data_IF_084692013845
#
_entry.id   IF_084692013845
#
_cell.length_a   1.000
_cell.length_b   1.000
_cell.length_c   1.000
_cell.angle_alpha   90.00
_cell.angle_beta   90.00
_cell.angle_gamma   90.00
#
_symmetry.space_group_name_H-M   'P 1'
#
loop_
_entity.id
_entity.type
_entity.pdbx_description
1 polymer ?
#
# COMPACT_ATOMS: atom_id res chain seq x y z
N UNK A 1 -20.67 36.96 -17.00
CA UNK A 1 -19.68 36.42 -16.98
C UNK A 1 -19.36 35.41 -17.09
N UNK A 2 -19.01 34.40 -18.00
CA UNK A 2 -19.83 32.80 -18.18
C UNK A 2 -18.26 32.37 -17.66
N UNK A 3 -18.45 31.70 -16.90
CA UNK A 3 -17.51 30.59 -16.07
C UNK A 3 -16.56 29.49 -17.18
N UNK A 4 -15.65 29.60 -17.30
CA UNK A 4 -14.99 28.62 -18.26
C UNK A 4 -15.12 27.62 -17.82
N UNK A 5 -15.34 26.53 -18.77
CA UNK A 5 -15.06 25.01 -18.15
C UNK A 5 -14.04 24.63 -17.59
N UNK A 6 -13.71 24.25 -16.17
CA UNK A 6 -12.90 23.64 -15.87
C UNK A 6 -12.20 22.50 -16.05
N UNK A 7 -10.88 22.78 -16.75
CA UNK A 7 -10.59 21.49 -17.31
C UNK A 7 -9.79 20.43 -16.87
N UNK A 8 -10.05 19.21 -16.39
CA UNK A 8 -9.62 18.40 -16.07
C UNK A 8 -8.57 17.45 -15.96
N UNK A 9 -8.18 17.82 -17.58
CA UNK A 9 -6.53 17.51 -17.77
C UNK A 9 -5.44 18.03 -17.45
N UNK A 10 -5.83 19.51 -17.12
CA UNK A 10 -4.72 20.42 -16.58
C UNK A 10 -4.58 20.51 -14.79
N UNK A 11 -5.78 19.72 -14.76
CA UNK A 11 -5.79 19.50 -12.89
C UNK A 11 -4.87 18.94 -12.51
N UNK A 12 -4.00 17.64 -13.35
CA UNK A 12 -3.36 16.86 -12.92
C UNK A 12 -2.01 17.44 -12.35
N UNK A 13 -1.92 18.47 -13.05
CA UNK A 13 -0.39 18.87 -12.99
C UNK A 13 -0.24 20.27 -12.14
N UNK A 14 -1.56 20.83 -12.38
CA UNK A 14 -1.30 22.19 -11.19
C UNK A 14 -1.37 22.09 -9.63
N UNK A 15 -0.05 22.42 -9.52
CA UNK A 15 -0.05 22.02 -7.75
C UNK A 15 -0.89 23.70 -7.32
N UNK A 16 -1.62 23.30 -6.64
CA UNK A 16 -2.37 23.96 -5.66
C UNK A 16 -1.55 24.74 -4.80
N UNK A 17 -0.73 25.93 -5.22
CA UNK A 17 -0.15 26.53 -4.10
C UNK A 17 -0.50 26.81 -3.06
N UNK A 18 0.48 26.19 -2.02
CA UNK A 18 0.21 26.17 -0.60
C UNK A 18 -0.71 27.76 -0.04
N UNK A 19 -1.81 27.88 -0.48
CA UNK A 19 -2.85 29.17 0.04
C UNK A 19 -2.31 29.10 1.85
N UNK A 20 -1.95 30.38 2.42
CA UNK A 20 -2.08 29.78 3.81
C UNK A 20 -3.88 30.00 4.12
N UNK A 21 -4.02 28.54 4.60
CA UNK A 21 -4.95 28.55 5.01
C UNK A 21 -5.64 29.20 6.57
N UNK A 22 -6.58 30.38 5.80
CA UNK A 22 -7.26 31.25 6.99
C UNK A 22 -8.24 30.76 7.64
N UNK A 23 -8.07 30.61 9.29
CA UNK A 23 -8.26 30.02 10.35
C UNK A 23 -9.87 30.09 10.00
N UNK A 24 -10.82 30.65 9.37
CA UNK A 24 -11.67 31.51 9.39
C UNK A 24 -12.73 30.32 8.03
N UNK A 25 -12.20 29.85 7.21
CA UNK A 25 -12.75 29.04 6.58
C UNK A 25 -12.85 27.51 6.72
N UNK A 26 -13.24 27.18 7.99
CA UNK A 26 -13.42 26.21 8.60
C UNK A 26 -15.12 25.66 7.82
N UNK A 27 -14.65 24.41 6.84
CA UNK A 27 -16.02 24.24 6.09
C UNK A 27 -16.32 24.02 4.67
N UNK A 28 -15.62 25.13 4.21
CA UNK A 28 -15.79 25.60 2.93
C UNK A 28 -14.46 26.22 2.12
N UNK A 29 -13.02 25.30 2.62
CA UNK A 29 -12.14 25.33 1.76
C UNK A 29 -12.03 24.98 0.54
N UNK A 30 -10.98 24.79 -0.60
CA UNK A 30 -10.97 24.09 -2.06
C UNK A 30 -10.47 23.37 -1.54
N UNK A 31 -11.46 21.86 -2.28
CA UNK A 31 -11.13 20.54 -2.04
C UNK A 31 -10.33 20.49 -3.00
N UNK A 32 -8.79 19.57 -2.38
CA UNK A 32 -7.42 19.20 -2.77
C UNK A 32 -7.96 17.81 -3.63
N UNK A 33 -8.01 17.16 -4.86
CA UNK A 33 -7.83 16.18 -5.41
C UNK A 33 -6.54 15.30 -5.10
N UNK A 34 -6.84 14.50 -3.89
CA UNK A 34 -5.44 13.62 -2.93
C UNK A 34 -5.07 12.23 -4.07
N UNK A 35 -6.57 11.60 -4.09
CA UNK A 35 -5.81 10.38 -5.20
C UNK A 35 -6.77 10.26 -6.49
N UNK A 36 -6.24 10.47 -7.58
CA UNK A 36 -7.03 10.33 -9.03
C UNK A 36 -7.67 8.85 -9.34
N UNK A 37 -8.12 8.40 -9.87
CA UNK A 37 -9.12 7.15 -10.95
C UNK A 37 -8.46 6.08 -10.58
N UNK A 38 -7.11 5.97 -11.07
CA UNK A 38 -6.34 5.11 -11.44
C UNK A 38 -5.83 4.71 -9.88
N UNK A 39 -4.95 5.97 -9.16
CA UNK A 39 -4.62 5.34 -7.66
C UNK A 39 -5.80 4.54 -6.75
N UNK A 40 -6.97 5.08 -6.99
CA UNK A 40 -7.89 4.27 -6.08
C UNK A 40 -8.16 2.82 -6.99
N UNK A 41 -8.23 3.02 -8.07
CA UNK A 41 -8.50 1.17 -8.44
C UNK A 41 -7.52 0.49 -8.17
N UNK A 42 -6.58 0.31 -8.50
CA UNK A 42 -5.19 -0.09 -7.59
C UNK A 42 -5.66 -0.18 -6.19
N UNK A 43 -5.65 0.57 -5.58
CA UNK A 43 -6.34 0.52 -4.05
C UNK A 43 -7.32 -0.21 -3.35
N UNK A 44 -8.46 0.11 -4.60
CA UNK A 44 -9.13 -1.68 -4.46
C UNK A 44 -8.55 -2.73 -4.84
N UNK A 45 -7.79 -2.99 -6.16
CA UNK A 45 -7.15 -4.18 -5.99
C UNK A 45 -6.21 -4.78 -5.23
N UNK A 46 -5.24 -4.15 -4.52
CA UNK A 46 -4.93 -4.33 -3.32
C UNK A 46 -5.96 -4.64 -2.40
N UNK A 47 -6.97 -4.03 -1.78
CA UNK A 47 -7.47 -4.15 -0.88
C UNK A 47 -8.14 -5.54 -1.03
N UNK A 48 -8.72 -5.93 -2.32
CA UNK A 48 -9.40 -7.38 -2.36
C UNK A 48 -8.61 -8.08 -2.47
N UNK A 49 -7.02 -8.13 -2.95
CA UNK A 49 -6.32 -9.34 -3.32
C UNK A 49 -5.79 -9.55 -2.03
N UNK A 50 -4.77 -8.26 -1.26
CA UNK A 50 -4.75 -8.67 0.19
C UNK A 50 -5.82 -9.38 0.97
N UNK A 51 -6.96 -9.27 1.20
CA UNK A 51 -7.86 -9.99 2.27
C UNK A 51 -8.30 -11.36 2.01
N UNK A 52 -8.27 -11.28 0.32
CA UNK A 52 -8.26 -12.89 -0.31
C UNK A 52 -7.27 -13.45 0.31
N UNK A 53 -5.56 -12.98 0.08
CA UNK A 53 -5.04 -13.61 0.57
C UNK A 53 -4.47 -13.83 1.59
N UNK A 54 -4.93 -13.03 3.12
CA UNK A 54 -4.92 -13.32 4.21
C UNK A 54 -5.88 -14.09 4.98
N UNK A 55 -7.02 -13.87 4.22
CA UNK A 55 -8.46 -15.39 4.63
C UNK A 55 -8.13 -16.76 3.96
N UNK A 56 -7.23 -16.62 3.23
CA UNK A 56 -6.96 -18.18 2.39
C UNK A 56 -5.34 -18.45 3.12
N UNK A 57 -4.75 -17.80 3.84
CA UNK A 57 -3.37 -18.36 4.42
C UNK A 57 -3.37 -18.30 6.22
N UNK A 58 -3.78 -17.38 6.68
CA UNK A 58 -4.36 -17.13 8.26
C UNK A 58 -4.64 -19.02 8.66
N UNK A 59 -5.99 -19.02 8.08
CA UNK A 59 -6.42 -20.17 8.86
C UNK A 59 -5.79 -21.62 8.22
N UNK A 60 -4.88 -22.14 7.76
CA UNK A 60 -3.96 -22.96 7.42
C UNK A 60 -2.89 -22.43 8.55
N UNK A 61 -2.41 -21.23 8.92
CA UNK A 61 -1.19 -21.32 9.94
C UNK A 61 -1.53 -21.72 11.37
N UNK A 62 -3.26 -21.32 11.66
CA UNK A 62 -3.65 -21.44 13.31
C UNK A 62 -5.06 -22.70 12.71
N UNK A 63 -4.28 -23.50 12.19
CA UNK A 63 -5.48 -24.87 11.98
C UNK A 63 -5.66 -25.28 13.10
N UNK A 64 -5.81 -25.19 14.37
CA UNK A 64 -6.17 -25.81 15.67
C UNK A 64 -7.29 -24.48 15.99
N UNK A 65 -7.84 -23.17 15.42
CA UNK A 65 -7.77 -22.35 15.71
C UNK A 65 -10.23 -22.48 15.46
N UNK A 66 -10.88 -22.38 16.01
CA UNK A 66 -12.02 -22.59 16.05
C UNK A 66 -12.57 -21.94 14.65
N UNK A 67 -12.23 -20.71 14.09
CA UNK A 67 -12.22 -20.09 13.09
C UNK A 67 -11.65 -20.43 11.92
N UNK A 68 -10.34 -21.24 11.62
CA UNK A 68 -10.08 -22.33 10.46
C UNK A 68 -11.05 -23.08 10.05
N UNK A 69 -11.52 -23.65 10.44
CA UNK A 69 -12.46 -24.50 9.88
C UNK A 69 -13.88 -24.10 9.23
N UNK A 70 -14.13 -23.00 9.72
CA UNK A 70 -15.15 -22.12 9.72
C UNK A 70 -14.76 -21.57 8.27
N UNK A 71 -13.71 -20.85 8.00
CA UNK A 71 -13.04 -20.83 7.35
C UNK A 71 -13.04 -21.16 5.84
N UNK A 72 -11.86 -22.69 6.16
CA UNK A 72 -11.99 -23.84 5.49
C UNK A 72 -12.93 -24.42 4.93
N UNK A 73 -13.90 -24.12 5.34
CA UNK A 73 -15.34 -25.00 4.79
C UNK A 73 -16.05 -23.94 3.64
N UNK A 74 -15.48 -22.11 4.62
CA UNK A 74 -16.72 -21.54 3.39
C UNK A 74 -15.72 -21.71 1.87
N UNK A 75 -14.00 -21.48 1.63
CA UNK A 75 -13.01 -21.65 0.92
C UNK A 75 -13.70 -23.42 0.02
N UNK A 76 -14.13 -24.16 0.81
CA UNK A 76 -14.15 -25.70 0.15
C UNK A 76 -13.37 -26.52 0.54
N UNK A 77 -12.11 -26.54 1.57
CA UNK A 77 -11.25 -27.36 1.85
C UNK A 77 -9.62 -26.54 1.34
N UNK A 78 -8.74 -27.42 2.08
CA UNK A 78 -7.40 -26.54 1.83
C UNK A 78 -6.87 -26.39 0.15
N UNK A 79 -7.17 -27.66 -0.65
CA UNK A 79 -6.97 -27.19 -2.09
C UNK A 79 -7.37 -26.34 -2.69
N UNK A 80 -8.19 -26.31 -2.33
CA UNK A 80 -9.47 -25.00 -3.03
C UNK A 80 -8.74 -23.36 -2.47
N UNK A 81 -8.71 -23.38 -0.95
CA UNK A 81 -8.27 -22.55 -0.86
C UNK A 81 -6.68 -21.55 -1.40
N UNK A 82 -5.96 -23.14 -1.26
CA UNK A 82 -4.82 -22.62 -1.72
C UNK A 82 -4.69 -22.34 -3.62
N UNK A 83 -5.63 -23.06 -4.21
CA UNK A 83 -5.67 -22.12 -5.73
C UNK A 83 -6.57 -21.12 -5.49
N UNK A 84 -7.32 -20.64 -4.85
CA UNK A 84 -7.54 -19.39 -4.54
C UNK A 84 -6.60 -18.14 -3.98
N UNK A 85 -5.87 -18.56 -2.96
CA UNK A 85 -4.36 -17.91 -2.82
C UNK A 85 -3.05 -17.43 -3.53
N UNK A 86 -3.24 -18.84 -4.56
CA UNK A 86 -2.64 -18.85 -5.93
C UNK A 86 -3.00 -17.76 -7.02
N UNK A 87 -4.08 -18.11 -6.98
CA UNK A 87 -4.66 -16.91 -7.94
C UNK A 87 -4.81 -15.46 -7.79
N UNK A 88 -5.26 -15.31 -6.48
CA UNK A 88 -5.49 -13.80 -5.91
C UNK A 88 -3.89 -13.39 -5.93
N UNK A 89 -2.94 -14.38 -5.48
CA UNK A 89 -1.08 -13.65 -5.76
C UNK A 89 -0.71 -13.34 -7.16
N UNK A 90 -1.22 -14.22 -8.07
CA UNK A 90 -0.68 -13.81 -9.47
C UNK A 90 -1.72 -12.55 -10.14
N UNK A 91 -2.79 -11.89 -9.71
CA UNK A 91 -3.37 -11.37 -9.66
C UNK A 91 -2.69 -10.14 -9.19
N UNK A 92 -2.16 -10.20 -8.10
CA UNK A 92 -1.63 -9.14 -7.34
C UNK A 92 -0.27 -8.75 -7.98
N UNK A 93 0.74 -9.50 -8.43
CA UNK A 93 1.70 -9.48 -8.68
C UNK A 93 1.63 -9.14 -10.37
N UNK A 94 0.60 -9.34 -10.85
CA UNK A 94 0.10 -8.45 -12.53
C UNK A 94 -0.19 -7.16 -12.31
N UNK A 95 -1.23 -6.97 -11.58
CA UNK A 95 -1.19 -5.32 -11.36
C UNK A 95 -0.12 -4.76 -10.86
N UNK A 96 0.49 -4.85 -9.52
CA UNK A 96 1.47 -4.39 -9.18
C UNK A 96 2.92 -4.32 -10.34
N UNK A 97 2.97 -5.29 -11.52
CA UNK A 97 4.22 -4.95 -12.43
C UNK A 97 3.44 -3.89 -13.34
N UNK A 98 2.09 -3.44 -13.58
CA UNK A 98 1.76 -2.57 -14.68
C UNK A 98 1.73 -1.34 -13.92
N UNK A 99 1.31 -1.27 -12.42
CA UNK A 99 1.89 -0.13 -11.74
C UNK A 99 2.75 0.54 -11.62
N UNK A 100 3.99 -0.28 -11.29
CA UNK A 100 5.44 -0.20 -11.37
C UNK A 100 6.19 0.03 -13.06
N UNK A 101 5.43 -0.15 -13.72
CA UNK A 101 5.48 0.04 -15.20
C UNK A 101 4.91 1.30 -15.74
N UNK A 102 3.83 1.43 -15.11
CA UNK A 102 3.47 3.01 -15.23
C UNK A 102 4.05 4.29 -14.37
N UNK A 103 4.69 4.05 -13.06
CA UNK A 103 5.29 4.53 -12.53
C UNK A 103 6.78 4.79 -13.19
N UNK A 104 7.36 4.13 -13.63
CA UNK A 104 8.71 3.90 -14.68
C UNK A 104 8.57 4.96 -15.36
N UNK A 105 7.23 5.42 -16.34
CA UNK A 105 7.38 5.56 -17.91
C UNK A 105 6.77 7.29 -17.19
N UNK A 106 6.21 7.43 -16.35
CA UNK A 106 5.92 8.60 -15.27
C UNK A 106 7.62 9.73 -15.02
N UNK A 107 8.31 8.24 -14.72
CA UNK A 107 9.42 8.87 -13.82
C UNK A 107 10.48 9.29 -15.17
N UNK A 108 10.01 8.91 -15.80
CA UNK A 108 11.39 8.79 -17.19
C UNK A 108 10.80 9.68 -18.00
N UNK A 109 9.69 10.21 -17.94
CA UNK A 109 9.16 11.63 -18.81
C UNK A 109 9.12 12.52 -18.02
N UNK A 110 9.09 12.58 -16.82
CA UNK A 110 9.21 13.74 -15.44
C UNK A 110 10.64 14.76 -16.38
N UNK A 111 10.55 15.54 -15.86
CA UNK A 111 11.43 16.93 -16.26
C UNK A 111 12.26 17.11 -15.56
N UNK A 112 11.62 17.24 -14.12
CA UNK A 112 12.18 17.20 -13.06
C UNK A 112 11.95 15.99 -12.01
N UNK A 113 12.93 15.05 -11.96
CA UNK A 113 13.24 13.79 -11.36
C UNK A 113 13.00 13.90 -9.60
N UNK A 114 14.31 14.86 -9.23
CA UNK A 114 14.52 15.04 -8.52
C UNK A 114 13.04 15.84 -7.49
N UNK A 115 12.24 16.85 -7.73
CA UNK A 115 10.62 17.11 -7.87
C UNK A 115 9.82 16.38 -7.25
N UNK A 116 10.19 14.92 -8.26
CA UNK A 116 9.27 14.26 -8.46
C UNK A 116 9.58 12.65 -6.73
N UNK A 117 10.53 12.96 -6.82
CA UNK A 117 10.83 12.23 -5.43
C UNK A 117 10.90 12.57 -4.50
N UNK A 118 11.39 14.35 -4.27
CA UNK A 118 11.92 14.58 -2.92
C UNK A 118 10.77 15.96 -2.72
N UNK A 119 9.79 16.26 -3.86
CA UNK A 119 8.99 17.39 -3.82
C UNK A 119 7.87 17.07 -2.36
N UNK A 120 7.02 18.43 -2.45
CA UNK A 120 6.43 18.43 -1.46
C UNK A 120 4.86 17.42 -1.63
N UNK A 121 4.88 16.64 -2.74
CA UNK A 121 3.46 15.70 -2.98
C UNK A 121 3.93 14.83 -3.80
N UNK A 122 5.69 14.61 -3.29
CA UNK A 122 6.24 12.98 -3.07
C UNK A 122 5.43 12.03 -2.13
N UNK A 123 5.65 10.97 -2.64
CA UNK A 123 4.95 9.51 -1.58
C UNK A 123 6.45 9.19 -0.86
N UNK A 124 7.31 9.54 -1.52
CA UNK A 124 8.72 9.10 -0.52
C UNK A 124 8.71 9.49 0.80
N UNK A 125 9.09 8.61 1.64
CA UNK A 125 9.00 9.12 3.16
C UNK A 125 10.38 10.24 2.78
N UNK A 126 10.01 10.96 3.76
CA UNK A 126 11.17 12.41 4.28
C UNK A 126 11.35 12.32 5.71
N UNK A 127 12.56 13.15 6.38
CA UNK A 127 12.88 13.42 7.54
C UNK A 127 11.64 14.40 8.39
N UNK A 128 10.99 15.05 7.46
CA UNK A 128 10.23 15.88 7.95
C UNK A 128 8.85 14.78 8.40
N UNK A 129 8.51 14.06 7.90
CA UNK A 129 7.45 13.06 8.21
C UNK A 129 7.91 12.51 9.79
N UNK A 130 9.37 12.25 10.16
CA UNK A 130 9.35 11.68 11.62
C UNK A 130 8.97 13.32 12.62
N UNK A 131 8.97 14.58 12.19
CA UNK A 131 8.91 15.56 12.88
C UNK A 131 7.05 15.65 12.76
N UNK A 132 6.70 15.46 11.73
CA UNK A 132 5.11 15.65 11.68
C UNK A 132 4.30 13.92 12.47
N UNK A 133 4.99 13.13 12.79
CA UNK A 133 4.78 11.99 13.85
C UNK A 133 5.02 12.60 15.20
N UNK A 134 6.12 13.05 15.32
CA UNK A 134 6.23 13.51 16.82
C UNK A 134 4.82 14.85 17.21
N UNK A 135 5.04 15.44 16.06
CA UNK A 135 4.23 16.74 16.07
C UNK A 135 2.27 16.16 16.41
N UNK A 136 2.10 15.00 15.88
CA UNK A 136 0.74 14.03 16.07
C UNK A 136 0.76 13.61 17.25
N UNK A 137 1.73 12.97 17.71
CA UNK A 137 1.88 12.61 19.03
C UNK A 137 2.02 13.80 20.27
N UNK A 138 2.74 14.86 20.06
CA UNK A 138 2.30 15.80 20.92
C UNK A 138 0.86 16.35 20.75
N UNK A 139 0.20 16.58 19.58
CA UNK A 139 -1.16 17.04 19.80
C UNK A 139 -2.07 15.97 20.47
N UNK A 140 -2.20 14.46 20.27
CA UNK A 140 -2.56 13.80 20.66
C UNK A 140 -2.68 13.67 22.27
N UNK A 141 -1.61 13.84 22.86
CA UNK A 141 -1.33 14.02 24.23
C UNK A 141 -1.30 15.24 24.91
N UNK A 142 -1.25 16.19 24.10
CA UNK A 142 -1.94 17.67 24.37
C UNK A 142 -2.58 18.64 24.73
N UNK A 143 -3.38 18.31 23.37
CA UNK A 143 -4.43 18.83 22.89
C UNK A 143 -4.10 20.27 22.06
N UNK A 144 -2.83 20.68 21.99
CA UNK A 144 -2.05 22.06 21.57
C UNK A 144 -1.37 21.88 19.91
N UNK A 145 -1.72 22.30 19.27
CA UNK A 145 -0.76 22.59 18.25
C UNK A 145 -1.08 21.98 17.20
N UNK A 146 -2.62 21.21 16.95
CA UNK A 146 -3.00 20.51 15.73
C UNK A 146 -1.80 20.56 14.53
N UNK A 147 -1.26 19.43 14.28
CA UNK A 147 -0.18 19.28 12.84
C UNK A 147 -1.37 19.74 11.62
N UNK A 148 -0.04 20.33 10.89
CA UNK A 148 -1.05 20.30 9.32
C UNK A 148 0.28 19.79 8.28
N UNK A 149 -0.56 18.91 7.44
CA UNK A 149 0.61 17.85 6.72
C UNK A 149 -0.14 18.88 5.11
N UNK A 150 0.69 18.23 4.48
CA UNK A 150 0.94 18.57 3.14
C UNK A 150 0.16 17.77 2.10
N UNK A 151 -0.22 17.50 1.00
CA UNK A 151 -0.99 16.32 0.37
C UNK A 151 -0.92 15.34 0.29
N UNK A 152 0.18 14.71 0.85
CA UNK A 152 0.20 13.75 1.56
C UNK A 152 1.06 13.79 3.12
N UNK A 153 0.19 12.86 3.96
CA UNK A 153 0.29 12.74 5.18
C UNK A 153 1.56 11.55 5.31
N UNK A 154 2.45 11.75 6.51
CA UNK A 154 3.11 10.40 7.27
C UNK A 154 2.65 9.06 7.38
N UNK A 155 1.36 9.22 7.59
CA UNK A 155 0.57 7.98 7.42
C UNK A 155 0.39 7.38 5.86
N UNK A 156 -0.11 8.07 5.13
CA UNK A 156 -0.37 7.48 3.68
C UNK A 156 1.27 7.27 2.77
N UNK A 157 2.21 7.52 3.64
CA UNK A 157 3.59 7.43 3.01
C UNK A 157 3.86 6.68 3.71
N UNK A 158 3.91 6.12 5.31
CA UNK A 158 4.12 4.58 5.29
C UNK A 158 3.35 3.86 5.22
N UNK A 159 2.20 3.80 4.86
CA UNK A 159 0.85 2.63 4.20
C UNK A 159 1.80 2.53 2.57
N UNK A 160 2.33 3.51 1.90
CA UNK A 160 2.53 3.33 0.91
C UNK A 160 3.98 2.69 1.01
N UNK A 161 4.66 3.04 1.45
CA UNK A 161 6.14 2.21 1.71
C UNK A 161 6.03 0.91 2.10
N UNK A 162 4.97 0.70 3.01
CA UNK A 162 4.95 -0.60 3.54
C UNK A 162 4.11 -1.58 2.89
N UNK A 163 3.52 -1.52 1.43
CA UNK A 163 2.92 -1.71 0.38
C UNK A 163 4.00 -2.43 -0.01
N UNK A 164 4.92 -1.19 -0.95
CA UNK A 164 5.98 -1.34 -1.65
C UNK A 164 7.33 -2.78 -1.22
N UNK A 165 6.74 -2.68 0.38
CA UNK A 165 8.00 -3.27 0.92
C UNK A 165 7.59 -5.08 0.98
N UNK A 166 6.41 -4.69 1.84
CA UNK A 166 5.89 -5.99 1.61
C UNK A 166 5.24 -6.87 0.67
N UNK A 167 5.27 -5.63 -0.85
CA UNK A 167 4.93 -6.51 -1.94
C UNK A 167 6.50 -7.32 -1.80
N UNK A 168 7.69 -6.82 -2.19
CA UNK A 168 8.82 -7.36 -1.80
C UNK A 168 9.50 -8.56 -1.56
N UNK A 169 8.84 -8.69 0.53
CA UNK A 169 9.34 -9.56 1.02
C UNK A 169 8.33 -10.79 0.46
N UNK A 170 7.38 -10.56 0.69
CA UNK A 170 6.17 -11.70 1.19
C UNK A 170 5.64 -11.95 -0.56
N UNK A 171 5.60 -11.22 -1.26
CA UNK A 171 5.58 -11.32 -3.04
C UNK A 171 7.05 -11.85 -3.55
N UNK A 172 8.02 -11.71 -2.88
CA UNK A 172 9.31 -12.82 -3.39
C UNK A 172 9.51 -13.61 -2.26
N UNK A 173 9.19 -13.82 -1.21
CA UNK A 173 9.19 -15.33 -0.80
C UNK A 173 7.90 -16.45 -1.15
N UNK A 174 7.06 -15.65 -1.37
CA UNK A 174 6.16 -16.33 -2.07
C UNK A 174 5.83 -17.20 -3.33
N UNK A 175 6.97 -16.13 -4.07
CA UNK A 175 7.35 -16.91 -5.72
C UNK A 175 8.17 -18.17 -5.55
N UNK A 176 9.24 -18.09 -4.79
CA UNK A 176 10.16 -18.92 -3.89
C UNK A 176 9.63 -20.10 -3.50
N UNK A 177 8.25 -20.00 -2.80
CA UNK A 177 7.43 -21.11 -1.78
C UNK A 177 6.72 -21.45 -3.09
N UNK A 178 5.89 -20.91 -4.20
CA UNK A 178 5.35 -21.26 -5.13
C UNK A 178 5.85 -22.59 -6.36
N UNK A 179 7.55 -22.16 -6.58
CA UNK A 179 8.20 -23.00 -7.63
C UNK A 179 9.56 -23.59 -6.88
N UNK A 180 9.30 -24.28 -5.62
CA UNK A 180 10.46 -24.92 -5.13
C UNK A 180 11.16 -25.95 -5.80
N UNK A 181 10.93 -26.50 -6.83
CA UNK A 181 11.87 -27.52 -7.54
C UNK A 181 12.58 -26.22 -8.70
N UNK A 182 11.83 -25.40 -9.20
CA UNK A 182 12.78 -24.91 -10.36
C UNK A 182 13.42 -23.79 -9.17
N UNK A 183 13.71 -23.29 -7.97
CA UNK A 183 14.36 -22.37 -7.36
C UNK A 183 15.50 -23.79 -6.32
N UNK A 184 15.23 -24.59 -6.17
CA UNK A 184 16.08 -25.89 -5.51
C UNK A 184 17.60 -26.20 -6.49
N UNK A 185 17.06 -25.79 -7.66
CA UNK A 185 18.21 -26.24 -8.56
C UNK A 185 19.03 -25.34 -8.21
N UNK A 186 19.25 -24.07 -8.10
CA UNK A 186 20.17 -22.74 -7.75
C UNK A 186 20.23 -22.48 -5.97
N UNK A 187 19.44 -22.77 -5.44
CA UNK A 187 19.05 -22.37 -3.88
C UNK A 187 19.48 -23.42 -3.00
N UNK A 188 20.94 -23.05 -1.79
CA UNK A 188 20.78 -24.58 -0.67
C UNK A 188 18.59 -24.57 -0.16
N UNK A 189 18.76 -26.09 0.18
CA UNK A 189 16.86 -26.09 1.13
C UNK A 189 17.05 -25.07 1.74
N UNK A 190 17.89 -24.46 2.97
CA UNK A 190 17.63 -23.51 4.02
C UNK A 190 16.54 -22.18 3.76
N UNK A 191 16.86 -21.99 2.36
CA UNK A 191 16.08 -20.54 1.97
C UNK A 191 14.50 -21.06 1.75
N UNK A 192 14.28 -22.25 1.52
CA UNK A 192 12.64 -22.57 1.71
C UNK A 192 12.25 -22.25 3.03
N UNK A 193 13.14 -22.76 4.21
CA UNK A 193 12.79 -22.23 5.86
C UNK A 193 12.82 -20.81 5.85
N UNK A 194 13.66 -19.79 5.40
CA UNK A 194 13.50 -18.30 5.46
C UNK A 194 12.49 -17.64 4.58
N UNK A 195 12.01 -18.71 3.40
CA UNK A 195 10.85 -18.13 2.81
C UNK A 195 9.99 -17.80 3.54
N UNK A 196 9.47 -19.41 3.88
CA UNK A 196 8.56 -19.73 4.81
C UNK A 196 8.16 -18.75 6.06
N UNK A 197 9.19 -18.63 6.85
CA UNK A 197 9.13 -17.67 7.75
C UNK A 197 8.99 -16.24 7.30
N UNK A 198 9.68 -15.52 6.99
CA UNK A 198 9.13 -14.31 6.25
C UNK A 198 7.69 -13.97 5.63
N UNK A 199 7.73 -14.92 4.60
CA UNK A 199 6.10 -15.29 4.41
C UNK A 199 5.28 -14.68 5.20
N UNK A 200 4.82 -15.63 5.99
CA UNK A 200 3.92 -15.95 7.08
C UNK A 200 4.40 -14.86 8.30
N UNK A 201 5.27 -14.22 8.76
CA UNK A 201 5.78 -13.20 9.52
C UNK A 201 5.51 -12.13 9.28
N UNK A 202 5.71 -11.61 7.86
CA UNK A 202 5.20 -10.43 7.09
C UNK A 202 3.80 -10.28 7.03
N UNK A 203 3.37 -11.26 6.41
CA UNK A 203 2.24 -11.16 6.20
C UNK A 203 0.88 -11.22 6.94
N UNK A 204 1.73 -11.87 8.13
CA UNK A 204 0.84 -11.50 9.63
C UNK A 204 0.99 -9.83 10.24
N UNK A 205 2.54 -9.28 10.09
CA UNK A 205 2.71 -8.00 10.25
C UNK A 205 1.91 -6.81 9.36
N UNK A 206 1.96 -7.13 8.27
CA UNK A 206 0.73 -5.86 7.81
C UNK A 206 -0.48 -6.66 7.59
N UNK A 207 -1.04 -7.35 7.97
CA UNK A 207 -2.54 -7.62 8.65
C UNK A 207 -2.47 -7.21 9.76
N UNK A 208 -2.14 -7.12 10.51
CA UNK A 208 -2.35 -6.66 11.88
C UNK A 208 -1.91 -4.77 11.63
N UNK A 209 -1.20 -4.64 10.70
CA UNK A 209 -1.26 -3.08 10.73
C UNK A 209 -2.44 -2.48 9.72
N UNK A 210 -2.96 -2.83 8.94
CA UNK A 210 -4.20 -2.55 8.30
C UNK A 210 -4.88 -2.74 9.38
N UNK A 211 -5.17 -3.94 10.03
CA UNK A 211 -6.75 -4.08 11.23
C UNK A 211 -6.50 -2.94 11.91
N UNK A 212 -5.08 -2.40 12.49
CA UNK A 212 -5.44 -1.51 13.39
C UNK A 212 -5.16 -0.06 13.23
N UNK A 213 -4.36 0.05 11.90
CA UNK A 213 -4.15 1.50 12.09
C UNK A 213 -4.76 2.13 10.40
#
# INVERSE_FOLDING_TARGET
MADAPFDREKSEFVQPALLPMDTAQRGRGPFVWRFNRTHRIFHALVILTFYTLVLTDVPLRYSCAPFSEVLMTLWGGVERAGLIHRIAAGVMVAYTLVFVAWLGVRFARAEDKLRLLWGSDSMVPHPRDGRDFLSMWRWFFTGRGRPRFGRYGYLEKLDFFGEVWGFAIIGGSGILLWFPEFWGQWLPGWWFNVATVFHGYEAMIAAGFIFVV
#
